data_IF_013829082473
#
_entry.id   IF_013829082473
#
_cell.length_a   1.000
_cell.length_b   1.000
_cell.length_c   1.000
_cell.angle_alpha   90.00
_cell.angle_beta   90.00
_cell.angle_gamma   90.00
#
_symmetry.space_group_name_H-M   'P 1'
#
loop_
_entity.id
_entity.type
_entity.pdbx_description
1 polymer ?
#
# COMPACT_ATOMS: atom_id res chain seq x y z
N UNK A 1 5.00 19.36 -3.67
CA UNK A 1 3.87 18.91 -2.75
C UNK A 1 3.64 19.39 -1.44
N UNK A 2 2.12 19.86 -1.16
CA UNK A 2 1.99 20.16 0.61
C UNK A 2 2.57 18.96 1.59
N UNK A 3 3.10 19.87 2.79
CA UNK A 3 3.14 19.02 3.62
C UNK A 3 2.05 18.67 4.47
N UNK A 4 1.32 17.07 4.83
CA UNK A 4 0.64 16.92 5.64
C UNK A 4 0.67 16.46 7.15
N UNK A 5 -0.32 16.69 7.63
CA UNK A 5 -0.37 16.54 9.43
C UNK A 5 -0.54 14.53 9.33
N UNK A 6 -0.89 13.86 8.85
CA UNK A 6 -1.15 12.26 8.55
C UNK A 6 -0.74 11.61 6.94
N UNK A 7 -0.31 11.03 7.18
CA UNK A 7 0.35 10.06 6.27
C UNK A 7 -0.73 8.43 6.19
N UNK A 8 -1.19 8.01 5.58
CA UNK A 8 -1.70 6.67 5.20
C UNK A 8 -0.94 5.87 4.20
N UNK A 9 -0.22 4.78 4.62
CA UNK A 9 1.31 4.36 3.83
C UNK A 9 0.28 2.97 3.56
N UNK A 10 0.27 2.30 2.06
CA UNK A 10 -0.03 0.92 1.27
C UNK A 10 1.40 0.57 2.12
N UNK A 11 1.72 -1.11 2.04
CA UNK A 11 2.73 -2.22 2.42
C UNK A 11 3.14 -2.11 1.47
N UNK A 12 2.34 -3.12 0.42
CA UNK A 12 3.31 -3.94 -0.58
C UNK A 12 3.17 -3.06 -1.69
N UNK A 13 4.46 -2.66 -2.17
CA UNK A 13 4.99 -2.00 -3.43
C UNK A 13 4.75 -0.81 -3.16
N UNK A 14 4.22 -0.54 -2.01
CA UNK A 14 4.61 1.15 -1.72
C UNK A 14 5.78 1.23 -0.72
N UNK A 15 6.07 1.03 0.59
CA UNK A 15 7.13 0.68 1.74
C UNK A 15 7.86 -0.27 1.42
N UNK A 16 7.51 -1.70 0.77
CA UNK A 16 7.97 -3.31 0.78
C UNK A 16 8.39 -3.49 0.02
N UNK A 17 9.23 -3.88 -0.92
CA UNK A 17 9.58 -4.89 -1.93
C UNK A 17 8.77 -5.98 -1.91
N UNK A 18 8.04 -6.60 -2.17
CA UNK A 18 7.34 -7.33 -1.98
C UNK A 18 6.74 -8.39 -2.85
N UNK A 19 6.33 -7.70 -4.06
CA UNK A 19 5.95 -8.08 -5.38
C UNK A 19 6.34 -9.56 -5.56
N UNK A 20 7.59 -10.09 -5.80
CA UNK A 20 8.35 -10.95 -6.04
C UNK A 20 7.76 -11.90 -5.00
N UNK A 21 8.05 -11.85 -3.79
CA UNK A 21 7.88 -12.66 -2.75
C UNK A 21 6.13 -13.21 -2.78
N UNK A 22 5.40 -12.10 -3.23
CA UNK A 22 3.82 -12.94 -3.60
C UNK A 22 3.44 -13.55 -4.89
N UNK A 23 4.31 -13.22 -6.02
CA UNK A 23 4.48 -14.17 -7.17
C UNK A 23 4.32 -15.34 -6.83
N UNK A 24 5.55 -15.88 -6.10
CA UNK A 24 6.43 -17.25 -5.16
C UNK A 24 5.34 -17.69 -4.60
N UNK A 25 4.37 -16.91 -3.93
CA UNK A 25 3.13 -17.78 -3.11
C UNK A 25 2.25 -18.09 -3.64
N UNK A 26 2.21 -17.50 -4.37
CA UNK A 26 0.60 -17.91 -5.21
C UNK A 26 1.48 -18.63 -6.40
N UNK A 27 2.49 -18.84 -6.68
CA UNK A 27 2.76 -19.94 -7.75
C UNK A 27 3.29 -21.51 -7.09
N UNK A 28 3.38 -21.14 -5.54
CA UNK A 28 3.38 -22.19 -4.80
C UNK A 28 1.81 -22.99 -4.95
N UNK A 29 0.78 -22.15 -4.39
CA UNK A 29 -0.42 -22.56 -4.18
C UNK A 29 -1.17 -23.04 -5.39
N UNK A 30 -0.75 -22.21 -6.90
CA UNK A 30 -1.23 -22.99 -8.10
C UNK A 30 -1.21 -23.90 -8.02
N UNK A 31 0.46 -24.31 -8.56
CA UNK A 31 1.16 -25.63 -8.36
C UNK A 31 0.36 -26.82 -7.66
N UNK A 32 0.65 -26.26 -6.07
CA UNK A 32 -0.31 -27.36 -5.14
C UNK A 32 -1.59 -27.64 -5.37
N UNK A 33 -2.64 -26.69 -5.51
CA UNK A 33 -3.94 -26.86 -5.87
C UNK A 33 -4.51 -26.51 -6.92
N UNK A 34 -3.92 -26.09 -7.64
CA UNK A 34 -4.68 -25.85 -9.22
C UNK A 34 -3.97 -26.88 -10.49
N UNK A 35 -2.76 -27.00 -9.90
CA UNK A 35 -1.69 -28.20 -11.09
C UNK A 35 -1.56 -27.07 -12.21
N UNK A 36 -1.06 -25.73 -11.99
CA UNK A 36 -0.70 -25.19 -13.35
C UNK A 36 0.06 -23.71 -12.57
N UNK A 37 0.32 -23.39 -13.58
CA UNK A 37 1.18 -22.18 -13.30
C UNK A 37 0.73 -20.74 -13.77
N UNK A 38 0.57 -19.58 -13.65
CA UNK A 38 -0.27 -18.36 -14.43
C UNK A 38 0.74 -17.73 -14.66
N UNK A 39 0.74 -16.54 -15.85
CA UNK A 39 1.63 -15.57 -16.02
C UNK A 39 1.53 -14.13 -14.64
N UNK A 40 2.84 -13.93 -14.69
CA UNK A 40 3.20 -13.04 -13.43
C UNK A 40 2.31 -11.78 -13.32
N UNK A 41 2.01 -11.04 -14.90
CA UNK A 41 0.93 -10.37 -14.92
C UNK A 41 -0.28 -10.47 -14.28
N UNK A 42 -0.87 -11.69 -14.66
CA UNK A 42 -2.20 -11.87 -14.14
C UNK A 42 -2.08 -12.05 -12.25
N UNK A 43 -1.21 -12.79 -11.83
CA UNK A 43 -0.93 -12.59 -10.23
C UNK A 43 -0.69 -11.14 -9.58
N UNK A 44 0.06 -10.26 -10.84
CA UNK A 44 0.61 -9.03 -10.06
C UNK A 44 -0.99 -7.92 -10.14
N UNK A 45 -2.11 -8.53 -11.66
CA UNK A 45 -2.86 -7.67 -11.41
C UNK A 45 -3.92 -7.73 -10.15
N UNK A 46 -4.10 -8.67 -9.59
CA UNK A 46 -4.67 -9.13 -8.37
C UNK A 46 -3.84 -8.44 -7.06
N UNK A 47 -2.62 -7.64 -6.89
CA UNK A 47 -1.99 -7.09 -6.18
C UNK A 47 -2.76 -6.08 -5.66
N UNK A 48 -2.76 -6.25 -3.82
CA UNK A 48 -3.71 -4.88 -3.21
C UNK A 48 -5.31 -5.44 -3.27
N UNK A 49 -5.88 -6.19 -3.53
CA UNK A 49 -7.17 -6.56 -3.30
C UNK A 49 -6.40 -7.82 -1.90
N UNK A 50 -7.55 -7.96 -1.40
CA UNK A 50 -7.70 -9.18 -0.40
C UNK A 50 -7.49 -10.51 -0.96
N UNK A 51 -6.35 -10.69 -0.05
CA UNK A 51 -5.58 -12.18 -0.31
C UNK A 51 -6.39 -13.50 -0.87
N UNK A 52 -7.89 -13.21 -0.01
CA UNK A 52 -8.52 -14.78 -0.42
C UNK A 52 -9.14 -14.43 -1.38
N UNK A 53 -9.68 -12.95 -1.71
CA UNK A 53 -10.56 -12.89 -3.19
C UNK A 53 -9.31 -13.50 -4.22
N UNK A 54 -8.13 -13.03 -4.10
CA UNK A 54 -6.82 -13.04 -5.25
C UNK A 54 -6.89 -14.90 -5.62
N UNK A 55 -6.90 -15.38 -4.10
CA UNK A 55 -7.04 -17.13 -4.13
C UNK A 55 -8.39 -17.49 -4.85
N UNK A 56 -9.49 -17.21 -4.56
CA UNK A 56 -10.86 -17.69 -5.47
C UNK A 56 -10.73 -17.30 -6.92
N UNK A 57 -9.90 -15.91 -6.86
CA UNK A 57 -10.17 -15.39 -8.29
C UNK A 57 -9.38 -16.49 -9.44
N UNK A 58 -7.80 -16.92 -8.67
CA UNK A 58 -7.01 -17.52 -9.31
C UNK A 58 -6.98 -19.16 -9.27
N UNK A 59 -7.94 -19.78 -8.02
CA UNK A 59 -7.91 -21.17 -8.34
C UNK A 59 -9.10 -22.06 -8.65
N UNK A 60 -10.66 -21.22 -8.72
CA UNK A 60 -11.73 -21.03 -9.06
C UNK A 60 -12.39 -21.55 -7.73
N UNK A 61 -13.56 -21.99 -7.95
CA UNK A 61 -14.41 -22.34 -7.03
C UNK A 61 -14.31 -23.81 -6.44
N UNK A 62 -15.11 -24.49 -5.71
CA UNK A 62 -15.37 -25.33 -4.67
C UNK A 62 -13.55 -26.40 -4.25
N UNK A 63 -12.74 -25.64 -3.55
CA UNK A 63 -11.35 -25.43 -2.90
C UNK A 63 -12.05 -24.86 -1.15
N UNK A 64 -11.09 -26.05 -0.58
CA UNK A 64 -10.80 -25.18 1.08
C UNK A 64 -10.51 -24.12 1.00
N UNK A 65 -10.47 -23.01 0.73
CA UNK A 65 -9.91 -21.54 0.60
C UNK A 65 -9.70 -21.55 2.16
N UNK A 66 -9.58 -22.08 3.22
CA UNK A 66 -8.94 -21.91 5.13
C UNK A 66 -7.71 -22.72 4.46
N UNK A 67 -7.53 -24.02 4.42
CA UNK A 67 -6.58 -24.60 3.85
C UNK A 67 -5.40 -23.94 3.11
N UNK A 68 -5.82 -23.46 2.03
CA UNK A 68 -5.13 -22.96 0.67
C UNK A 68 -4.44 -21.65 1.87
N UNK A 69 -5.44 -20.63 2.26
CA UNK A 69 -5.11 -19.58 3.18
C UNK A 69 -3.65 -19.68 4.14
N UNK A 70 -3.87 -20.83 4.79
CA UNK A 70 -2.97 -21.20 5.81
C UNK A 70 -1.51 -21.79 4.89
N UNK A 71 -1.96 -22.36 4.13
CA UNK A 71 -0.92 -22.71 3.26
C UNK A 71 0.04 -21.65 2.61
N UNK A 72 -0.51 -20.84 1.98
CA UNK A 72 0.06 -19.40 1.65
C UNK A 72 0.87 -18.90 2.28
N UNK A 73 -0.31 -18.43 3.54
CA UNK A 73 0.47 -17.97 4.61
C UNK A 73 1.86 -17.88 5.20
N UNK A 74 2.13 -19.78 5.46
CA UNK A 74 3.01 -20.25 5.81
C UNK A 74 4.04 -20.52 5.07
N UNK A 75 3.83 -20.78 3.88
CA UNK A 75 5.10 -20.43 2.88
C UNK A 75 5.49 -18.88 2.77
N UNK A 76 4.23 -18.41 2.79
CA UNK A 76 5.08 -16.73 2.87
C UNK A 76 5.84 -16.35 3.93
N UNK A 77 5.51 -16.86 5.22
CA UNK A 77 6.71 -16.66 6.25
C UNK A 77 7.75 -17.01 5.93
N UNK A 78 8.20 -18.43 5.77
CA UNK A 78 8.85 -18.89 5.23
C UNK A 78 10.60 -18.01 4.13
N UNK A 79 9.19 -17.71 3.10
CA UNK A 79 10.23 -16.89 2.00
C UNK A 79 10.04 -15.59 2.53
N UNK A 80 9.78 -15.43 3.12
CA UNK A 80 10.14 -13.93 4.15
C UNK A 80 11.57 -13.40 4.50
N UNK A 81 11.84 -14.65 5.38
CA UNK A 81 13.03 -14.51 5.83
C UNK A 81 14.21 -13.88 4.98
N UNK A 82 14.75 -12.96 5.27
CA UNK A 82 16.12 -12.43 4.74
C UNK A 82 16.09 -12.25 3.36
N UNK A 83 14.69 -12.08 2.67
CA UNK A 83 14.50 -11.84 1.31
C UNK A 83 13.63 -10.47 0.88
N UNK A 84 12.66 -10.07 2.59
CA UNK A 84 11.99 -8.40 2.14
C UNK A 84 13.04 -7.49 2.53
N UNK A 85 12.40 -6.69 1.75
CA UNK A 85 13.66 -5.30 1.57
C UNK A 85 12.33 -3.84 1.44
N UNK A 86 12.52 -3.11 2.55
CA UNK A 86 12.33 -1.28 2.18
C UNK A 86 12.62 -1.35 0.97
N UNK A 87 12.12 -0.44 0.00
CA UNK A 87 12.04 0.23 -1.34
C UNK A 87 13.04 1.25 -0.71
N UNK A 88 13.83 1.93 -0.99
CA UNK A 88 14.94 2.77 -0.62
C UNK A 88 14.30 3.99 -0.57
N UNK A 89 15.07 4.81 0.45
CA UNK A 89 15.02 5.88 1.42
C UNK A 89 13.64 5.62 2.51
N UNK A 90 12.93 4.70 2.37
CA UNK A 90 11.55 4.80 3.32
C UNK A 90 11.69 4.68 4.82
N UNK A 91 13.01 4.11 5.24
CA UNK A 91 12.93 4.11 6.44
C UNK A 91 13.57 5.64 7.16
N UNK A 92 14.30 6.42 6.44
CA UNK A 92 15.08 7.48 6.77
C UNK A 92 13.27 8.56 6.76
N UNK A 93 12.67 8.74 5.47
CA UNK A 93 12.02 9.31 5.41
C UNK A 93 10.61 8.90 6.42
N UNK A 94 10.15 7.82 7.31
CA UNK A 94 9.01 7.41 8.01
C UNK A 94 9.97 7.84 9.35
N UNK A 95 11.23 8.11 9.67
CA UNK A 95 12.21 8.42 10.56
C UNK A 95 12.00 10.08 10.50
N UNK A 96 11.81 10.68 9.70
CA UNK A 96 12.22 12.06 9.48
C UNK A 96 10.25 12.93 9.86
N UNK A 97 9.96 12.18 8.93
CA UNK A 97 8.04 12.60 9.37
C UNK A 97 7.53 12.29 10.83
N UNK A 98 7.92 10.93 11.86
CA UNK A 98 7.92 10.53 12.42
C UNK A 98 8.91 11.83 13.21
N UNK A 99 9.83 12.30 13.65
CA UNK A 99 10.33 13.50 13.98
C UNK A 99 9.99 14.68 13.85
N UNK A 100 9.59 14.93 12.65
CA UNK A 100 8.44 16.34 12.52
C UNK A 100 6.92 16.44 13.49
N UNK A 101 6.74 15.21 14.05
CA UNK A 101 5.05 14.94 14.78
C UNK A 101 4.26 14.30 14.05
N UNK A 102 4.35 14.13 12.86
CA UNK A 102 3.21 13.15 12.00
C UNK A 102 3.29 12.46 12.63
N UNK A 103 1.63 12.25 12.00
CA UNK A 103 0.81 10.85 12.05
C UNK A 103 0.65 9.86 11.63
N UNK A 104 1.29 8.66 11.64
CA UNK A 104 1.37 7.45 10.20
C UNK A 104 0.72 6.11 10.69
N UNK A 105 0.30 5.88 9.20
CA UNK A 105 -0.67 5.04 9.83
C UNK A 105 -0.26 3.44 8.62
N UNK A 106 0.06 2.61 8.37
CA UNK A 106 -0.72 1.43 7.45
C UNK A 106 -2.27 0.67 7.35
N UNK A 107 -2.22 1.10 5.45
CA UNK A 107 -3.42 0.96 5.61
C UNK A 107 -3.23 -0.15 4.39
N UNK A 108 -3.41 -1.38 4.73
CA UNK A 108 -3.50 -2.79 3.87
C UNK A 108 -3.81 -3.94 3.66
N UNK A 109 -4.24 -4.70 2.27
CA UNK A 109 -4.68 -5.47 2.11
C UNK A 109 -4.15 -6.67 2.73
N UNK A 110 -2.74 -6.78 3.07
CA UNK A 110 -2.18 -7.72 3.67
C UNK A 110 -2.65 -8.51 5.02
N UNK A 111 -2.59 -9.24 5.11
CA UNK A 111 -2.95 -10.44 6.79
C UNK A 111 -2.19 -9.27 7.39
N UNK A 112 -2.86 -9.13 9.22
CA UNK A 112 -1.97 -8.56 10.47
C UNK A 112 -0.87 -9.19 10.56
N UNK A 113 -1.53 -10.45 11.09
CA UNK A 113 0.29 -11.34 11.10
C UNK A 113 1.43 -11.21 10.30
N UNK A 114 1.06 -11.47 9.09
CA UNK A 114 2.23 -10.91 8.11
C UNK A 114 2.49 -9.87 7.74
N UNK A 115 1.56 -8.71 8.50
CA UNK A 115 2.30 -7.35 8.49
C UNK A 115 3.05 -7.33 9.54
N UNK A 116 2.62 -7.33 10.59
CA UNK A 116 3.65 -7.07 11.57
C UNK A 116 5.25 -8.02 11.71
N UNK A 117 4.76 -9.12 10.77
CA UNK A 117 6.06 -9.94 10.92
C UNK A 117 7.13 -8.84 9.68
N UNK A 118 6.50 -8.24 8.62
CA UNK A 118 7.46 -7.33 7.65
C UNK A 118 7.96 -6.28 8.56
N UNK A 119 7.22 -5.82 9.36
CA UNK A 119 7.24 -4.70 10.56
C UNK A 119 8.66 -4.75 11.55
N UNK A 120 8.23 -5.92 12.01
CA UNK A 120 9.36 -6.65 12.73
C UNK A 120 10.95 -6.35 11.97
N UNK A 121 10.78 -7.26 11.10
CA UNK A 121 11.46 -7.43 10.38
C UNK A 121 12.46 -6.53 9.78
N UNK A 122 12.01 -5.48 9.41
CA UNK A 122 12.36 -3.89 9.10
C UNK A 122 12.95 -3.30 10.24
N UNK A 123 12.60 -3.24 11.20
CA UNK A 123 12.59 -2.17 12.46
C UNK A 123 11.70 -1.05 12.41
N UNK A 124 10.50 -1.25 11.36
CA UNK A 124 9.72 -0.26 11.10
C UNK A 124 8.38 0.16 11.69
N UNK A 125 8.08 -0.94 12.81
CA UNK A 125 6.67 -1.02 13.56
C UNK A 125 6.62 0.49 14.70
N UNK A 126 7.95 0.99 14.91
CA UNK A 126 7.99 1.72 15.76
C UNK A 126 7.59 3.19 15.07
N UNK A 127 7.14 3.32 13.96
CA UNK A 127 6.94 4.06 12.84
C UNK A 127 5.59 5.06 12.93
N UNK A 128 4.46 3.41 12.82
CA UNK A 128 3.43 3.37 12.62
C UNK A 128 2.39 3.77 14.03
N UNK A 129 1.67 4.69 14.11
CA UNK A 129 0.45 5.20 15.03
C UNK A 129 -0.54 4.17 15.19
N UNK A 130 -0.71 3.76 13.85
CA UNK A 130 -2.16 2.84 13.41
C UNK A 130 -1.81 1.38 12.16
N UNK A 131 -2.58 0.59 12.65
CA UNK A 131 -2.66 -0.42 11.06
C UNK A 131 -4.20 -0.47 10.97
N UNK A 132 -4.35 -0.45 9.51
CA UNK A 132 -5.35 -1.04 9.26
C UNK A 132 -5.29 -2.21 8.35
N UNK A 133 -6.03 -3.40 8.48
CA UNK A 133 -6.15 -4.66 7.87
C UNK A 133 -7.27 -4.85 7.69
N UNK A 134 -7.54 -6.07 6.58
CA UNK A 134 -8.43 -6.46 6.48
C UNK A 134 -9.23 -7.17 7.35
N UNK A 135 -9.13 -7.55 8.74
CA UNK A 135 -9.06 -7.66 9.81
C UNK A 135 -10.45 -6.54 10.67
N UNK A 136 -9.86 -5.57 9.97
CA UNK A 136 -10.44 -4.11 10.60
C UNK A 136 -11.61 -3.54 10.13
N UNK A 137 -12.03 -3.86 9.36
CA UNK A 137 -13.03 -3.46 8.31
C UNK A 137 -13.63 -4.16 7.64
N UNK A 138 -15.43 -4.32 6.79
CA UNK A 138 -15.90 -5.30 6.42
C UNK A 138 -16.03 -4.64 5.13
N UNK A 139 -15.00 -3.43 4.69
CA UNK A 139 -15.20 -3.31 2.79
C UNK A 139 -13.72 -3.12 3.00
N UNK A 140 -13.27 -3.29 1.92
CA UNK A 140 -11.64 -3.39 1.34
C UNK A 140 -11.14 -2.49 0.44
N UNK A 141 -10.37 -1.76 0.14
CA UNK A 141 -9.79 -1.24 -0.81
C UNK A 141 -10.20 -2.04 -2.93
N UNK A 142 -10.69 -1.33 -3.10
CA UNK A 142 -10.62 0.47 -3.45
C UNK A 142 -12.07 1.09 -2.41
N UNK A 143 -12.66 0.55 -1.88
CA UNK A 143 -13.47 1.32 -0.87
C UNK A 143 -12.36 1.76 0.04
N UNK A 144 -13.22 3.21 0.19
CA UNK A 144 -13.01 4.08 1.13
C UNK A 144 -12.71 3.69 2.60
N UNK A 145 -13.37 2.80 2.78
CA UNK A 145 -13.79 2.00 4.61
C UNK A 145 -12.43 2.26 5.04
N UNK A 146 -11.15 1.39 4.91
CA UNK A 146 -9.98 1.52 5.48
C UNK A 146 -9.16 2.45 5.56
N UNK A 147 -9.15 3.36 4.50
CA UNK A 147 -8.83 5.00 4.53
C UNK A 147 -9.56 5.84 5.77
N UNK A 148 -10.49 5.71 5.78
CA UNK A 148 -11.91 6.55 6.92
C UNK A 148 -11.54 6.28 8.35
N UNK A 149 -11.30 4.86 8.34
CA UNK A 149 -11.04 3.90 9.91
C UNK A 149 -9.89 4.22 10.09
N UNK A 150 -8.44 4.20 9.49
CA UNK A 150 -7.00 5.00 9.99
C UNK A 150 -7.31 6.16 10.52
N UNK A 151 -7.72 7.08 9.88
CA UNK A 151 -8.21 8.65 10.04
C UNK A 151 -8.94 8.79 11.14
N UNK A 152 -9.60 7.99 11.44
CA UNK A 152 -10.64 7.80 12.97
C UNK A 152 -9.70 7.39 13.91
N UNK A 153 -8.98 6.10 13.84
CA UNK A 153 -8.36 5.96 14.77
C UNK A 153 -7.39 7.45 15.26
N UNK A 154 -6.86 7.68 13.79
CA UNK A 154 -5.72 9.17 13.88
C UNK A 154 -6.40 10.17 14.43
N UNK A 155 -7.60 10.59 14.86
CA UNK A 155 -8.32 11.58 15.05
C UNK A 155 -7.78 12.53 13.82
N UNK A 156 -7.58 12.05 12.42
CA UNK A 156 -7.08 13.14 11.45
C UNK A 156 -8.22 13.99 10.36
N UNK A 157 -7.73 15.03 10.60
CA UNK A 157 -8.20 15.82 9.22
C UNK A 157 -8.13 15.90 8.01
N UNK A 158 -9.16 15.54 6.95
CA UNK A 158 -9.51 15.20 5.39
C UNK A 158 -8.37 16.19 5.17
N UNK A 159 -8.60 17.23 5.18
CA UNK A 159 -7.98 18.32 4.41
C UNK A 159 -6.26 18.55 4.60
N UNK A 160 -5.61 17.60 5.28
CA UNK A 160 -4.29 17.24 6.08
C UNK A 160 -3.81 16.14 6.17
N UNK A 161 -5.01 15.18 5.71
CA UNK A 161 -4.50 13.19 5.35
C UNK A 161 -3.63 13.38 3.94
N UNK A 162 -3.10 12.19 3.85
CA UNK A 162 -2.85 11.92 2.54
C UNK A 162 -2.52 10.28 2.98
N UNK A 163 -2.73 9.91 1.34
CA UNK A 163 -2.49 8.62 0.76
C UNK A 163 -1.70 8.20 0.20
N UNK A 164 -0.58 7.48 0.21
CA UNK A 164 0.47 6.85 -0.15
C UNK A 164 0.42 5.45 -0.39
N UNK A 165 0.29 5.45 -1.46
CA UNK A 165 0.17 4.10 -2.34
C UNK A 165 0.52 3.75 -4.18
N UNK A 166 0.56 2.43 -4.48
CA UNK A 166 1.58 2.05 -5.67
C UNK A 166 0.30 1.74 -6.90
N UNK A 167 -0.99 1.64 -6.53
CA UNK A 167 -2.26 0.62 -6.85
C UNK A 167 -3.29 1.16 -7.09
N UNK A 168 -4.07 1.13 -8.11
CA UNK A 168 -5.53 1.94 -8.34
C UNK A 168 -6.33 1.78 -6.78
N UNK A 169 -5.77 0.73 -6.31
CA UNK A 169 -7.05 0.14 -5.27
C UNK A 169 -6.67 1.72 -3.56
N UNK A 170 -5.65 1.59 -4.15
CA UNK A 170 -4.73 2.77 -2.69
C UNK A 170 -5.90 4.61 -3.16
N UNK A 171 -5.41 4.63 -4.89
CA UNK A 171 -5.78 5.97 -5.20
C UNK A 171 -7.39 6.39 -5.04
N UNK A 172 -7.92 4.74 -5.16
CA UNK A 172 -9.44 4.84 -5.51
C UNK A 172 -10.26 4.99 -3.78
N UNK A 173 -9.15 4.42 -2.72
CA UNK A 173 -9.47 4.21 -1.06
C UNK A 173 -9.24 5.60 -0.79
N UNK A 174 -7.96 6.23 -0.70
CA UNK A 174 -7.81 7.27 -0.89
C UNK A 174 -8.78 8.69 -1.24
N UNK A 175 -9.27 8.78 -2.66
CA UNK A 175 -10.05 9.36 -3.35
C UNK A 175 -12.04 9.48 -3.04
N UNK A 176 -12.02 8.29 -2.68
CA UNK A 176 -13.47 8.38 -2.02
C UNK A 176 -13.36 8.43 -0.08
N UNK A 177 -12.04 8.29 0.31
CA UNK A 177 -12.10 8.69 1.43
C UNK A 177 -12.47 10.80 1.68
N UNK A 178 -11.79 11.13 0.25
CA UNK A 178 -12.36 12.13 0.11
C UNK A 178 -10.85 13.41 0.90
N UNK A 179 -9.29 12.18 0.55
CA UNK A 179 -8.24 12.76 0.90
C UNK A 179 -7.56 13.13 -0.10
N UNK A 180 -6.53 13.62 -0.07
CA UNK A 180 -5.47 13.26 -1.34
C UNK A 180 -4.78 12.07 -1.40
N UNK A 181 -4.02 11.68 -2.62
CA UNK A 181 -3.60 11.04 -2.84
C UNK A 181 -2.30 10.81 -3.40
N UNK A 182 -1.21 10.18 -2.94
CA UNK A 182 -0.02 10.02 -3.96
C UNK A 182 0.52 8.35 -4.60
N UNK A 183 0.44 8.56 -5.93
CA UNK A 183 0.72 7.45 -6.71
C UNK A 183 2.31 7.95 -6.56
N UNK A 184 3.22 6.38 -6.30
CA UNK A 184 4.35 6.17 -6.20
C UNK A 184 5.08 5.30 -7.39
N UNK A 185 5.77 5.49 -8.16
CA UNK A 185 6.16 5.19 -9.63
C UNK A 185 7.33 4.06 -9.74
N UNK A 186 7.83 3.54 -8.15
CA UNK A 186 8.52 2.85 -8.32
C UNK A 186 8.17 1.65 -8.02
N UNK A 187 7.09 1.23 -7.94
CA UNK A 187 6.16 0.06 -8.41
C UNK A 187 6.09 -0.10 -9.40
N UNK A 188 5.31 -1.82 -9.84
CA UNK A 188 5.29 -1.96 -11.33
C UNK A 188 3.90 -1.82 -12.12
N UNK A 189 3.02 -1.06 -11.27
CA UNK A 189 1.48 -0.23 -11.43
C UNK A 189 1.85 1.11 -12.99
N UNK A 190 0.85 0.71 -13.66
CA UNK A 190 1.62 1.80 -14.78
C UNK A 190 0.17 2.81 -14.27
N UNK A 191 0.76 3.81 -13.94
CA UNK A 191 -0.39 5.20 -13.74
C UNK A 191 -1.33 5.64 -14.91
N UNK A 192 -1.26 5.14 -16.44
CA UNK A 192 -2.01 5.21 -17.21
C UNK A 192 -3.36 4.20 -17.12
N UNK A 193 -3.10 3.27 -16.21
CA UNK A 193 -4.07 2.13 -15.71
C UNK A 193 -5.32 2.60 -14.74
N UNK A 194 -4.61 4.12 -14.16
CA UNK A 194 -5.60 4.42 -12.96
C UNK A 194 -6.72 4.58 -13.28
N UNK A 195 -7.96 4.37 -12.76
CA UNK A 195 -9.07 5.16 -12.85
C UNK A 195 -9.35 6.24 -12.58
N UNK A 196 -8.99 6.58 -11.61
CA UNK A 196 -8.78 8.44 -10.62
C UNK A 196 -7.49 8.65 -10.70
N UNK A 197 -7.10 9.60 -10.97
CA UNK A 197 -6.32 10.72 -10.89
C UNK A 197 -5.53 11.04 -9.88
N UNK A 198 -4.25 10.55 -9.23
CA UNK A 198 -3.65 10.82 -8.10
C UNK A 198 -3.71 12.32 -7.51
N UNK A 199 -3.35 12.71 -6.66
CA UNK A 199 -3.44 14.46 -6.59
C UNK A 199 -1.54 14.28 -6.61
N UNK A 200 -1.09 13.96 -6.59
CA UNK A 200 0.74 13.78 -6.89
C UNK A 200 1.38 12.51 -7.29
N UNK A 201 2.10 12.44 -7.65
CA UNK A 201 3.04 11.48 -8.79
C UNK A 201 4.57 11.96 -7.76
N UNK A 202 5.01 10.81 -7.18
CA UNK A 202 6.30 11.10 -6.56
C UNK A 202 7.40 9.78 -7.38
N UNK A 203 8.73 10.12 -7.63
CA UNK A 203 9.74 9.14 -8.03
C UNK A 203 10.45 8.77 -7.07
N UNK A 204 10.37 9.73 -5.98
CA UNK A 204 11.52 9.10 -4.33
C UNK A 204 10.37 9.55 -3.57
N UNK A 205 11.21 8.20 -2.29
CA UNK A 205 10.19 8.67 -1.00
C UNK A 205 10.16 9.96 0.03
N UNK A 206 11.80 10.25 -0.76
CA UNK A 206 11.79 11.54 -0.29
C UNK A 206 11.30 12.53 -1.04
N UNK A 207 10.37 12.86 -1.93
CA UNK A 207 9.83 13.93 -2.37
C UNK A 207 8.57 14.14 -1.09
N UNK A 208 8.00 12.87 -0.23
CA UNK A 208 7.12 13.81 0.51
C UNK A 208 7.65 14.46 1.88
N UNK A 209 8.87 14.79 1.97
CA UNK A 209 9.70 15.80 2.69
C UNK A 209 9.73 16.95 1.97
N UNK A 210 9.99 17.26 0.84
CA UNK A 210 9.85 18.11 0.11
C UNK A 210 8.93 18.74 0.11
N UNK A 211 8.61 20.45 0.60
CA UNK A 211 7.82 21.28 0.37
C UNK A 211 8.48 22.14 -1.09
N UNK A 212 7.34 21.77 -2.03
CA UNK A 212 7.84 22.09 -3.07
C UNK A 212 7.35 23.72 -3.45
N UNK A 213 7.52 25.05 -2.79
CA UNK A 213 6.88 26.43 -3.01
C UNK A 213 7.10 26.91 -4.80
N UNK A 214 7.78 26.18 -5.68
CA UNK A 214 8.08 26.65 -6.90
C UNK A 214 6.34 25.94 -7.49
N UNK A 215 5.39 25.51 -6.95
CA UNK A 215 3.72 25.97 -7.96
C UNK A 215 3.29 26.88 -7.38
N UNK A 216 3.45 27.53 -6.41
CA UNK A 216 2.48 29.02 -6.22
C UNK A 216 3.22 29.94 -7.05
N UNK A 217 4.32 29.98 -7.66
CA UNK A 217 5.03 31.04 -8.10
C UNK A 217 4.65 31.24 -9.42
N UNK A 218 4.44 30.02 -10.48
CA UNK A 218 4.12 29.73 -11.53
C UNK A 218 2.72 30.57 -11.76
N UNK A 219 1.52 30.78 -10.80
CA UNK A 219 -0.21 30.89 -10.90
C UNK A 219 0.06 33.00 -10.48
N UNK A 220 1.38 32.84 -9.66
CA UNK A 220 1.46 34.57 -9.33
C UNK A 220 2.37 35.24 -10.04
N UNK A 221 2.69 34.89 -11.47
CA UNK A 221 3.87 35.39 -12.22
C UNK A 221 2.80 35.91 -13.89
N UNK A 222 1.57 35.57 -13.70
CA UNK A 222 0.86 35.84 -14.44
C UNK A 222 0.51 37.59 -14.49
N UNK A 223 1.26 38.46 -14.30
CA UNK A 223 1.15 39.70 -14.67
C UNK A 223 0.59 40.18 -15.84
N UNK A 224 -0.57 41.09 -16.04
CA UNK A 224 -0.82 41.51 -17.03
C UNK A 224 -0.06 42.68 -18.19
N UNK A 225 0.16 42.75 -19.15
CA UNK A 225 0.49 44.07 -20.07
C UNK A 225 -0.01 45.21 -19.57
#
# INVERSE_FOLDING_TARGET
MKLYDTYLFDADGTLFDTVDLICRCFDYILEKYGGRSLPKEQIMAGIGSPLVTQIVNHLGPGLDYDMILDDYLQYQLQAMEGTVKLFPEVAAVLAALKESGRRLAVVTSRKRFSLEVLLQTTDTSKYFDVLVTPEDTGRHKPDPEPALKAMALLGADRDKTVFVGDAHFDICSGAGAGIDTVFVTWSRFDLSSLPVTPTWTIKSMQDLLTYRESYNKAISGGGKP
#
